data_IF_256501048079
#
_entry.id   IF_256501048079
#
_cell.length_a   1.000
_cell.length_b   1.000
_cell.length_c   1.000
_cell.angle_alpha   90.00
_cell.angle_beta   90.00
_cell.angle_gamma   90.00
#
_symmetry.space_group_name_H-M   'P 1'
#
loop_
_entity.id
_entity.type
_entity.pdbx_description
1 polymer ?
#
# COMPACT_ATOMS: atom_id res chain seq x y z
N UNK A 1 -34.30 -13.34 10.67
CA UNK A 1 -33.27 -12.94 11.40
C UNK A 1 -31.98 -13.75 11.00
N UNK A 2 -31.38 -13.87 9.67
CA UNK A 2 -30.46 -14.38 9.67
C UNK A 2 -29.35 -13.96 8.49
N UNK A 3 -29.31 -12.44 9.04
CA UNK A 3 -28.14 -11.51 7.47
C UNK A 3 -26.93 -11.17 8.31
N UNK A 4 -26.87 -11.41 10.05
CA UNK A 4 -26.03 -10.59 10.46
C UNK A 4 -24.69 -11.97 10.11
N UNK A 5 -24.64 -12.79 10.56
CA UNK A 5 -23.37 -13.36 10.45
C UNK A 5 -22.53 -13.99 9.47
N UNK A 6 -23.23 -14.18 8.02
CA UNK A 6 -22.55 -14.31 7.05
C UNK A 6 -21.59 -12.78 6.51
N UNK A 7 -22.11 -11.48 6.62
CA UNK A 7 -21.37 -10.57 6.29
C UNK A 7 -20.03 -10.25 7.18
N UNK A 8 -20.08 -10.86 8.72
CA UNK A 8 -18.91 -10.51 9.38
C UNK A 8 -17.95 -11.87 9.08
N UNK A 9 -18.38 -13.07 8.59
CA UNK A 9 -17.57 -14.18 8.58
C UNK A 9 -16.58 -13.45 6.76
N UNK A 10 -17.39 -13.06 6.04
CA UNK A 10 -16.73 -12.38 4.48
C UNK A 10 -15.82 -11.71 4.65
N UNK A 11 -15.74 -10.69 5.72
CA UNK A 11 -14.93 -9.33 6.32
C UNK A 11 -13.95 -9.88 7.37
N UNK A 12 -13.53 -11.23 7.44
CA UNK A 12 -12.73 -11.79 8.23
C UNK A 12 -11.72 -12.38 7.21
N UNK A 13 -12.85 -12.93 6.46
CA UNK A 13 -11.85 -14.14 5.33
C UNK A 13 -11.18 -12.81 4.33
N UNK A 14 -11.57 -11.78 4.06
CA UNK A 14 -10.88 -10.44 3.20
C UNK A 14 -9.94 -10.01 3.95
N UNK A 15 -9.58 -9.36 5.22
CA UNK A 15 -8.99 -9.41 6.11
C UNK A 15 -7.80 -10.48 6.07
N UNK A 16 -7.72 -11.49 6.37
CA UNK A 16 -6.53 -12.48 6.37
C UNK A 16 -6.01 -12.59 4.97
N UNK A 17 -7.02 -12.47 4.10
CA UNK A 17 -6.43 -12.46 2.81
C UNK A 17 -5.29 -11.39 2.44
N UNK A 18 -5.85 -9.96 2.57
CA UNK A 18 -5.28 -8.96 2.77
C UNK A 18 -3.82 -8.88 3.59
N UNK A 19 -3.50 -9.17 4.89
CA UNK A 19 -2.72 -9.75 5.45
C UNK A 19 -1.59 -10.58 5.03
N UNK A 20 -2.13 -12.02 4.70
CA UNK A 20 -1.35 -12.94 3.48
C UNK A 20 -0.68 -12.69 2.62
N UNK A 21 -1.36 -11.76 1.57
CA UNK A 21 -1.03 -11.05 0.29
C UNK A 21 0.33 -10.02 0.90
N UNK A 22 0.17 -9.07 1.76
CA UNK A 22 0.75 -8.09 2.66
C UNK A 22 2.01 -8.67 2.66
N UNK A 23 2.14 -10.46 3.51
CA UNK A 23 3.29 -10.59 4.04
C UNK A 23 4.14 -11.21 2.74
N UNK A 24 3.48 -11.80 1.83
CA UNK A 24 4.34 -12.95 0.54
C UNK A 24 4.81 -11.76 0.14
N UNK A 25 4.18 -10.69 -0.42
CA UNK A 25 4.72 -9.41 -0.79
C UNK A 25 6.05 -8.74 -0.32
N UNK A 26 6.22 -8.26 0.49
CA UNK A 26 6.65 -7.82 1.60
C UNK A 26 8.37 -8.64 1.78
N UNK A 27 7.72 -9.53 1.86
CA UNK A 27 9.13 -11.18 2.37
C UNK A 27 10.16 -10.81 1.10
N UNK A 28 10.02 -10.75 -0.28
CA UNK A 28 10.28 -10.37 -1.80
C UNK A 28 10.84 -9.15 -2.13
N UNK A 29 9.77 -8.11 -1.18
CA UNK A 29 10.32 -6.68 -1.67
C UNK A 29 11.41 -6.34 -1.25
N UNK A 30 12.23 -6.17 -1.54
CA UNK A 30 14.27 -5.99 -0.75
C UNK A 30 13.97 -4.46 -1.06
N UNK A 31 13.45 -3.59 -1.80
CA UNK A 31 13.33 -2.07 -2.13
C UNK A 31 12.74 -1.13 -1.01
N UNK A 32 11.25 -2.53 -0.79
CA UNK A 32 11.00 -0.99 0.56
C UNK A 32 11.30 -1.66 1.88
N UNK A 33 12.17 -2.86 1.92
CA UNK A 33 12.47 -3.47 2.93
C UNK A 33 14.75 -2.22 3.26
N UNK A 34 15.27 -2.49 2.07
CA UNK A 34 16.48 -1.52 1.98
C UNK A 34 15.67 -0.18 2.61
N UNK A 35 14.74 0.80 2.33
CA UNK A 35 14.57 1.85 2.57
C UNK A 35 13.75 1.83 4.04
N UNK A 36 13.93 0.97 4.60
CA UNK A 36 13.46 0.69 6.24
C UNK A 36 11.90 0.90 6.07
N UNK A 37 11.24 0.77 4.91
CA UNK A 37 9.38 0.79 5.27
C UNK A 37 8.86 0.26 6.00
N UNK A 38 7.85 0.19 6.57
CA UNK A 38 7.24 -0.55 7.60
C UNK A 38 5.94 -0.62 7.39
N UNK A 39 4.89 -1.35 6.94
CA UNK A 39 3.60 -1.65 7.10
C UNK A 39 2.93 -2.07 8.26
N UNK A 40 2.29 -0.47 8.25
CA UNK A 40 1.59 -0.37 10.06
C UNK A 40 -0.07 -0.70 9.74
N UNK A 41 -0.53 -0.68 8.62
CA UNK A 41 -1.67 -1.30 8.30
C UNK A 41 -2.29 -2.07 7.02
N UNK A 42 -2.91 -3.19 7.43
CA UNK A 42 -3.54 -3.32 5.77
C UNK A 42 -5.15 -3.85 5.93
N UNK A 43 -5.53 -3.45 4.61
CA UNK A 43 -7.04 -4.21 4.72
C UNK A 43 -7.19 -4.23 3.36
N UNK A 44 -8.55 -5.17 3.15
CA UNK A 44 -9.06 -4.65 1.57
C UNK A 44 -9.09 -3.15 1.09
N UNK A 45 -8.09 -3.64 0.35
CA UNK A 45 -8.53 -2.29 -0.92
C UNK A 45 -7.52 -0.78 0.05
N UNK A 46 -6.70 -1.34 0.79
CA UNK A 46 -6.22 -0.12 1.78
C UNK A 46 -4.45 -0.77 2.44
N UNK A 47 -3.64 -0.07 2.54
CA UNK A 47 -2.53 -0.06 3.30
C UNK A 47 -1.93 1.27 3.72
N UNK A 48 -1.30 1.02 4.77
CA UNK A 48 -0.59 2.18 5.57
C UNK A 48 1.45 1.59 6.02
N UNK A 49 2.44 2.35 5.27
CA UNK A 49 3.51 2.14 5.20
C UNK A 49 4.57 3.45 6.08
N UNK A 50 5.25 3.31 6.60
CA UNK A 50 6.13 4.30 7.44
C UNK A 50 7.34 4.00 6.65
N UNK A 51 8.45 5.21 6.49
CA UNK A 51 10.14 5.33 6.44
C UNK A 51 10.47 6.68 6.93
N UNK A 52 11.50 5.98 8.03
CA UNK A 52 12.23 7.21 8.22
C UNK A 52 13.46 7.71 7.52
N UNK A 53 13.28 9.21 7.43
CA UNK A 53 14.07 9.60 6.23
C UNK A 53 15.47 9.99 6.94
N UNK A 54 16.47 8.98 6.50
CA UNK A 54 17.78 8.91 6.63
C UNK A 54 18.30 10.03 5.92
N UNK A 55 20.05 10.25 6.49
CA UNK A 55 20.91 11.14 5.70
C UNK A 55 21.21 11.28 4.61
N UNK A 56 21.38 9.70 4.07
CA UNK A 56 21.62 9.32 2.79
C UNK A 56 20.03 9.40 1.82
N UNK A 57 19.38 10.14 1.91
CA UNK A 57 17.94 9.70 1.20
C UNK A 57 17.92 11.10 0.91
N UNK A 58 18.86 12.14 1.41
CA UNK A 58 19.03 13.40 1.30
C UNK A 58 19.46 14.15 -0.23
N UNK A 59 18.49 15.03 -1.04
CA UNK A 59 19.17 15.60 -2.43
C UNK A 59 20.14 16.65 -2.12
N UNK A 60 20.31 17.62 -2.99
CA UNK A 60 21.37 18.49 -3.63
C UNK A 60 20.67 19.53 -2.92
N UNK A 61 19.47 20.04 -2.13
CA UNK A 61 18.70 21.13 -1.52
C UNK A 61 18.54 20.31 -0.07
N UNK A 62 19.09 19.41 0.49
CA UNK A 62 18.96 19.24 1.72
C UNK A 62 17.88 18.43 2.37
N UNK A 63 17.05 18.25 1.75
CA UNK A 63 15.54 17.82 1.76
C UNK A 63 15.53 16.48 0.88
N UNK A 64 14.61 15.84 1.42
CA UNK A 64 14.11 14.23 0.79
C UNK A 64 13.98 14.04 -0.43
N UNK A 65 14.94 13.28 -1.54
CA UNK A 65 14.97 13.47 -2.53
C UNK A 65 13.37 12.92 -2.79
N UNK A 66 13.13 13.64 -3.89
CA UNK A 66 10.87 13.30 -4.07
C UNK A 66 11.02 11.60 -4.80
N UNK A 67 12.28 11.34 -5.45
CA UNK A 67 11.82 9.62 -5.88
C UNK A 67 11.49 8.90 -4.80
N UNK A 68 12.11 9.16 -3.53
CA UNK A 68 12.25 8.20 -2.21
C UNK A 68 10.96 8.28 -1.12
N UNK A 69 10.58 9.72 -2.14
CA UNK A 69 8.71 9.95 -1.18
C UNK A 69 8.16 9.32 -2.29
N UNK A 70 7.90 9.74 -3.55
CA UNK A 70 7.33 8.76 -4.69
C UNK A 70 7.50 6.78 -4.44
N UNK A 71 8.70 6.45 -3.89
CA UNK A 71 8.96 5.19 -3.46
C UNK A 71 8.39 4.43 -2.15
N UNK A 72 7.71 5.79 -1.49
CA UNK A 72 6.95 5.17 -0.57
C UNK A 72 5.78 4.71 -0.83
N UNK A 73 5.14 6.19 -1.52
CA UNK A 73 3.58 6.00 -1.63
C UNK A 73 3.46 4.85 -2.69
N UNK A 74 4.07 4.50 -3.80
CA UNK A 74 4.21 3.36 -4.86
C UNK A 74 4.23 2.36 -4.28
N UNK A 75 5.23 2.18 -2.95
CA UNK A 75 4.92 0.79 -2.20
C UNK A 75 3.80 0.25 -1.61
N UNK A 76 3.04 1.45 -1.17
CA UNK A 76 1.72 1.75 -0.06
C UNK A 76 0.68 1.51 -1.22
N UNK A 77 0.52 1.98 -2.63
CA UNK A 77 -0.18 1.72 -3.42
C UNK A 77 0.06 -0.10 -3.53
N UNK A 78 1.17 -0.24 -4.22
CA UNK A 78 1.27 -1.97 -4.50
C UNK A 78 0.76 -2.46 -3.45
N UNK A 79 0.95 -2.56 -2.29
CA UNK A 79 0.14 -2.99 -0.63
C UNK A 79 -1.49 -3.38 -0.84
N UNK A 80 -1.81 -1.99 -1.60
CA UNK A 80 -3.46 -1.55 -1.14
C UNK A 80 -4.06 -2.62 -2.62
N UNK A 81 -3.25 -2.24 -3.78
CA UNK A 81 -3.91 -3.17 -5.01
C UNK A 81 -3.97 -4.61 -5.02
N UNK A 82 -2.87 -5.10 -4.21
CA UNK A 82 -2.34 -6.45 -4.18
C UNK A 82 -3.30 -7.09 -2.80
N UNK A 83 -4.10 -6.69 -1.74
CA UNK A 83 -4.24 -6.78 -0.78
C UNK A 83 -5.85 -7.76 -1.06
N UNK A 84 -6.25 -8.04 -2.63
CA UNK A 84 -7.25 -8.95 -2.80
C UNK A 84 -6.90 -10.43 -2.76
N UNK A 85 -5.46 -10.63 -2.70
CA UNK A 85 -4.76 -11.86 -3.08
C UNK A 85 -4.29 -11.58 -4.63
N UNK A 86 -4.68 -11.08 -5.70
CA UNK A 86 -4.34 -11.08 -7.16
C UNK A 86 -3.15 -10.31 -7.46
N UNK A 87 -2.45 -11.09 -8.35
CA UNK A 87 -1.60 -10.06 -8.89
C UNK A 87 -1.66 -9.16 -9.45
N UNK A 88 -1.30 -7.89 -9.04
CA UNK A 88 -1.27 -6.52 -9.35
C UNK A 88 -0.42 -5.66 -9.78
N UNK A 89 -0.39 -4.94 -10.46
CA UNK A 89 1.36 -4.20 -10.68
C UNK A 89 0.45 -2.54 -10.82
N UNK A 90 1.43 -1.30 -10.95
CA UNK A 90 0.83 -0.34 -11.76
C UNK A 90 1.26 -0.28 -12.93
N UNK A 91 0.12 0.56 -13.64
CA UNK A 91 -0.20 0.83 -14.71
C UNK A 91 -0.22 2.20 -15.29
N UNK A 92 -0.18 3.25 -14.20
CA UNK A 92 -0.18 4.95 -14.06
C UNK A 92 0.47 5.03 -12.71
N UNK A 93 0.89 6.08 -12.78
CA UNK A 93 1.24 7.17 -11.58
C UNK A 93 1.18 8.63 -11.61
N UNK A 94 1.16 9.38 -10.89
CA UNK A 94 1.45 10.43 -10.76
C UNK A 94 1.29 11.50 -9.23
N UNK A 95 2.57 12.19 -8.94
CA UNK A 95 2.63 12.58 -7.48
C UNK A 95 2.49 14.34 -7.67
N UNK A 96 2.18 14.80 -6.83
CA UNK A 96 1.99 16.42 -6.04
C UNK A 96 2.89 16.65 -4.80
N UNK A 97 4.22 17.07 -4.73
CA UNK A 97 4.49 17.09 -3.96
C UNK A 97 4.19 18.67 -3.04
N UNK A 98 3.52 18.80 -2.06
CA UNK A 98 2.90 19.30 -1.68
C UNK A 98 4.16 20.57 -0.44
N UNK A 99 4.69 19.90 0.24
CA UNK A 99 6.29 20.44 1.23
C UNK A 99 7.15 19.65 1.23
N UNK A 100 8.25 20.05 1.54
CA UNK A 100 9.98 19.72 1.36
C UNK A 100 9.36 18.73 2.86
N UNK A 101 10.44 17.87 2.57
CA UNK A 101 10.62 16.67 3.54
C UNK A 101 12.15 17.04 4.05
N UNK A 102 12.52 16.78 5.41
CA UNK A 102 13.98 16.40 5.78
C UNK A 102 14.15 15.76 6.16
N UNK A 103 15.53 15.37 6.43
CA UNK A 103 16.22 14.59 7.42
C UNK A 103 15.41 14.47 9.09
N UNK A 104 15.31 12.55 9.45
CA UNK A 104 14.95 12.89 10.46
C UNK A 104 13.30 12.55 10.33
N UNK A 105 12.87 13.53 9.28
CA UNK A 105 11.03 12.96 9.45
C UNK A 105 10.70 11.71 9.13
N UNK A 106 9.68 11.54 9.66
CA UNK A 106 9.00 10.40 9.76
C UNK A 106 7.57 9.86 8.87
N UNK A 107 7.81 9.66 7.59
CA UNK A 107 6.69 9.43 6.97
C UNK A 107 5.67 8.91 7.00
N UNK A 108 4.36 8.72 6.67
CA UNK A 108 3.10 7.63 6.44
C UNK A 108 2.73 8.25 5.27
N UNK A 109 2.74 7.32 4.02
CA UNK A 109 1.80 6.92 2.79
C UNK A 109 0.67 6.03 3.94
N UNK A 110 -0.68 6.46 3.58
CA UNK A 110 -1.94 6.09 3.28
C UNK A 110 -2.38 5.96 2.10
N UNK A 111 -2.62 4.68 2.04
CA UNK A 111 -3.27 4.49 0.57
C UNK A 111 -4.75 3.91 0.57
N UNK A 112 -5.62 4.26 0.28
CA UNK A 112 -6.78 3.69 -0.02
C UNK A 112 -7.76 3.78 -2.10
N UNK A 113 -8.40 2.41 -1.52
CA UNK A 113 -9.14 2.25 -2.90
C UNK A 113 -10.10 3.74 -3.31
N UNK A 114 -10.01 3.79 -4.66
CA UNK A 114 -11.14 4.86 -5.18
C UNK A 114 -12.26 3.80 -5.62
N UNK A 115 -11.78 3.10 -6.57
CA UNK A 115 -12.66 2.74 -7.72
C UNK A 115 -11.84 1.36 -7.63
N UNK A 116 -12.26 0.05 -8.37
CA UNK A 116 -11.82 -0.84 -8.78
C UNK A 116 -13.05 -1.67 -9.96
N UNK A 117 -12.75 -2.12 -10.63
CA UNK A 117 -13.49 -2.67 -11.71
C UNK A 117 -12.86 -3.70 -12.91
N UNK A 118 -13.77 -4.55 -13.67
CA UNK A 118 -12.50 -5.23 -14.40
C UNK A 118 -11.32 -5.80 -13.82
N UNK A 119 -10.50 -5.68 -14.67
CA UNK A 119 -8.71 -5.58 -14.41
C UNK A 119 -8.23 -4.21 -13.64
N UNK A 120 -8.57 -3.42 -13.81
CA UNK A 120 -8.28 -2.01 -13.29
C UNK A 120 -8.91 -1.60 -11.61
N UNK A 121 -8.07 -0.82 -11.09
CA UNK A 121 -8.41 0.11 -10.11
C UNK A 121 -7.78 1.50 -10.14
N UNK A 122 -8.75 2.46 -9.24
CA UNK A 122 -7.67 3.82 -9.10
C UNK A 122 -7.93 4.20 -7.28
N UNK A 123 -6.66 4.43 -6.80
CA UNK A 123 -5.97 4.95 -5.76
C UNK A 123 -5.69 5.90 -5.43
N UNK A 124 -5.81 6.63 -4.06
CA UNK A 124 -5.12 7.39 -3.61
C UNK A 124 -4.18 7.70 -2.64
N UNK A 125 -3.15 8.04 -2.62
CA UNK A 125 -2.15 8.09 -1.29
C UNK A 125 -1.86 9.22 -1.05
N UNK A 126 -1.93 9.70 0.43
CA UNK A 126 -1.52 10.46 0.79
C UNK A 126 -0.34 10.27 2.02
N UNK A 127 0.84 11.26 1.57
CA UNK A 127 1.57 10.91 2.38
C UNK A 127 1.86 11.91 3.58
N UNK A 128 1.95 11.55 4.78
CA UNK A 128 2.21 13.03 5.72
C UNK A 128 3.55 12.70 6.49
N UNK A 129 3.96 13.99 7.34
CA UNK A 129 5.08 13.54 7.88
C UNK A 129 4.59 13.21 9.52
N UNK A 130 5.31 13.39 10.22
CA UNK A 130 5.16 12.50 11.98
C UNK A 130 3.78 14.28 12.50
N UNK A 131 3.95 14.91 11.84
CA UNK A 131 3.23 16.23 12.75
C UNK A 131 1.59 15.36 12.09
N UNK A 132 1.71 14.77 11.24
CA UNK A 132 0.36 14.39 9.98
C UNK A 132 -0.10 15.61 9.33
N UNK A 133 1.51 16.53 8.75
CA UNK A 133 0.85 17.24 7.79
C UNK A 133 1.48 16.99 6.76
N UNK A 134 0.40 17.02 5.27
CA UNK A 134 0.53 16.26 4.34
C UNK A 134 2.18 16.69 3.60
N UNK A 135 2.51 16.38 2.92
CA UNK A 135 3.59 16.21 2.25
C UNK A 135 4.11 15.69 0.90
N UNK A 136 2.84 15.06 0.40
CA UNK A 136 2.81 14.60 -1.20
C UNK A 136 1.38 14.13 -1.18
N UNK A 137 0.58 14.07 -2.65
CA UNK A 137 -0.31 13.29 -3.18
C UNK A 137 -0.21 12.38 -4.31
N UNK A 138 -0.40 11.63 -3.78
CA UNK A 138 0.44 10.04 -5.07
C UNK A 138 -1.44 9.71 -5.78
N UNK A 139 -1.58 9.58 -7.06
CA UNK A 139 -2.58 8.63 -7.57
C UNK A 139 -2.00 7.70 -8.77
N UNK A 140 -2.92 6.36 -8.13
CA UNK A 140 -2.16 5.07 -8.67
C UNK A 140 -3.19 4.53 -9.73
N UNK A 141 -2.88 4.17 -11.04
CA UNK A 141 -3.88 3.53 -11.33
C UNK A 141 -3.60 2.01 -11.66
N UNK A 142 -4.22 1.04 -10.97
CA UNK A 142 -3.51 -0.41 -10.77
C UNK A 142 -3.97 -1.30 -12.26
N UNK A 143 -3.35 -2.47 -12.42
CA UNK A 143 -3.68 -3.31 -13.48
C UNK A 143 -3.51 -4.97 -12.85
N UNK A 144 -4.60 -5.50 -12.73
CA UNK A 144 -4.08 -7.30 -12.75
C UNK A 144 -3.69 -7.59 -13.97
N UNK A 145 -2.77 -8.70 -13.62
CA UNK A 145 -1.99 -9.66 -14.48
C UNK A 145 -2.20 -11.00 -14.05
N UNK A 146 -1.74 -11.63 -14.69
CA UNK A 146 -2.08 -13.32 -14.61
C UNK A 146 -1.28 -13.40 -12.98
N UNK A 147 -2.38 -14.59 -12.24
CA UNK A 147 -1.55 -15.29 -11.36
C UNK A 147 -2.02 -14.66 -10.19
N UNK A 148 -2.36 -15.59 -9.19
CA UNK A 148 -2.42 -14.91 -7.74
C UNK A 148 -0.96 -15.03 -6.47
N UNK A 149 -1.46 -13.91 -5.56
CA UNK A 149 0.18 -13.99 -4.78
C UNK A 149 -0.33 -14.81 -3.43
N UNK A 150 -1.91 -15.18 -3.39
CA UNK A 150 -2.14 -16.09 -2.65
C UNK A 150 -3.21 -17.08 -3.04
N UNK A 151 -3.14 -18.20 -2.69
CA UNK A 151 -4.54 -19.38 -3.17
C UNK A 151 -5.43 -18.36 -2.71
N UNK A 152 -6.93 -18.96 -3.80
CA UNK A 152 -8.34 -18.66 -2.89
C UNK A 152 -8.66 -19.94 -1.70
N UNK A 153 -8.59 -19.21 -0.74
CA UNK A 153 -9.27 -19.62 0.65
C UNK A 153 -10.26 -20.78 0.44
N UNK A 154 -10.09 -22.12 0.15
CA UNK A 154 -11.23 -23.16 0.09
C UNK A 154 -12.14 -22.51 0.74
N UNK A 155 -13.54 -22.60 0.43
CA UNK A 155 -15.09 -22.22 1.23
C UNK A 155 -14.75 -23.15 1.86
N UNK A 156 -14.84 -23.62 3.24
CA UNK A 156 -14.81 -24.73 3.70
C UNK A 156 -14.83 -26.16 3.45
N UNK A 157 -13.74 -26.85 3.76
CA UNK A 157 -13.82 -28.52 4.20
C UNK A 157 -13.97 -27.97 5.60
N UNK A 158 -15.48 -28.27 5.42
CA UNK A 158 -16.01 -28.89 6.96
C UNK A 158 -16.54 -30.44 6.49
N UNK A 159 -15.59 -30.75 7.90
CA UNK A 159 -15.69 -32.29 7.94
C UNK A 159 -15.94 -32.01 10.05
#
# INVERSE_FOLDING_TARGET
MGASTDSTIDSGLAQHTAERAARVLYEQDRASQSLGMRITRIAPGEAELTMQVRPDMTNGHHICHGGLVFALADSAFAFACNSYGESTVAAAASIDFLAAVREGDVLTAAARELWRGGRSGLYEIVVTNQRGEPVALFRGRSQRVAGRLVPEDAAGDSV
#
